data_IF_833778324054
#
_entry.id   IF_833778324054
#
_cell.length_a   1.000
_cell.length_b   1.000
_cell.length_c   1.000
_cell.angle_alpha   90.00
_cell.angle_beta   90.00
_cell.angle_gamma   90.00
#
_symmetry.space_group_name_H-M   'P 1'
#
loop_
_entity.id
_entity.type
_entity.pdbx_description
1 polymer ?
#
# COMPACT_ATOMS: atom_id res chain seq x y z
N UNK A 1 58.89 -26.08 -36.71
CA UNK A 1 59.31 -25.56 -38.11
C UNK A 1 58.13 -25.34 -38.47
N UNK A 2 59.25 -23.72 -39.01
CA UNK A 2 58.59 -22.58 -39.99
C UNK A 2 58.56 -23.31 -41.39
N UNK A 3 57.56 -22.96 -42.36
CA UNK A 3 57.65 -23.51 -43.72
C UNK A 3 55.98 -23.27 -44.36
N UNK A 4 56.00 -22.09 -45.11
CA UNK A 4 56.45 -21.82 -45.69
C UNK A 4 55.61 -20.42 -46.62
N UNK A 5 56.26 -19.56 -47.05
CA UNK A 5 55.34 -18.05 -47.33
C UNK A 5 55.20 -18.84 -48.60
N UNK A 6 53.69 -18.95 -49.28
CA UNK A 6 53.37 -19.29 -50.55
C UNK A 6 52.54 -17.77 -51.09
N UNK A 7 53.42 -16.79 -51.32
CA UNK A 7 52.78 -15.58 -52.45
C UNK A 7 52.61 -16.10 -53.67
N UNK A 8 51.48 -16.12 -54.44
CA UNK A 8 51.11 -16.26 -55.75
C UNK A 8 50.49 -14.36 -55.74
N UNK A 9 51.47 -14.08 -57.19
CA UNK A 9 51.40 -12.75 -57.53
C UNK A 9 50.27 -12.96 -58.57
N UNK A 10 48.66 -12.31 -58.47
CA UNK A 10 48.10 -12.42 -59.97
C UNK A 10 48.55 -10.81 -60.47
N UNK A 11 48.55 -10.90 -61.75
CA UNK A 11 48.72 -9.88 -62.79
C UNK A 11 47.72 -9.14 -63.00
N UNK A 12 47.58 -7.86 -62.66
CA UNK A 12 46.97 -6.61 -62.22
C UNK A 12 45.77 -6.22 -61.32
N UNK A 13 46.12 -5.92 -60.05
CA UNK A 13 45.27 -5.25 -59.45
C UNK A 13 46.07 -5.18 -57.73
N UNK A 14 46.51 -4.27 -56.95
CA UNK A 14 47.14 -3.69 -55.95
C UNK A 14 47.05 -4.76 -54.96
N UNK A 15 47.91 -4.65 -54.41
CA UNK A 15 48.40 -6.29 -53.22
C UNK A 15 48.11 -6.08 -52.01
N UNK A 16 46.48 -6.22 -51.66
CA UNK A 16 46.29 -5.77 -50.56
C UNK A 16 46.39 -7.52 -49.75
N UNK A 17 47.48 -7.16 -48.55
CA UNK A 17 48.15 -7.95 -47.69
C UNK A 17 46.67 -9.00 -47.04
N UNK A 18 46.88 -10.26 -47.18
CA UNK A 18 45.57 -11.55 -46.55
C UNK A 18 45.32 -10.82 -45.41
N UNK A 19 46.24 -10.26 -44.21
CA UNK A 19 45.82 -9.61 -42.85
C UNK A 19 45.25 -8.58 -43.25
N UNK A 20 44.80 -7.80 -43.84
CA UNK A 20 44.57 -6.84 -44.50
C UNK A 20 43.12 -6.75 -44.46
N UNK A 21 43.11 -8.28 -45.20
CA UNK A 21 41.21 -8.69 -46.11
C UNK A 21 40.78 -9.22 -44.84
N UNK A 22 41.79 -10.35 -43.88
CA UNK A 22 41.03 -10.34 -42.90
C UNK A 22 40.41 -9.80 -41.50
N UNK A 23 41.07 -8.56 -41.53
CA UNK A 23 40.78 -7.30 -40.77
C UNK A 23 39.26 -6.90 -41.18
N UNK A 24 39.68 -6.39 -42.70
CA UNK A 24 38.39 -6.42 -43.34
C UNK A 24 36.69 -6.90 -42.61
N UNK A 25 37.11 -8.31 -43.02
CA UNK A 25 36.32 -9.73 -43.27
C UNK A 25 35.40 -9.50 -41.51
N UNK A 26 37.11 -9.18 -40.64
CA UNK A 26 36.54 -9.18 -39.36
C UNK A 26 35.34 -8.15 -38.94
N UNK A 27 36.06 -6.96 -39.31
CA UNK A 27 35.29 -5.51 -38.64
C UNK A 27 33.89 -5.83 -39.30
N UNK A 28 33.58 -6.56 -41.05
CA UNK A 28 32.20 -6.33 -41.15
C UNK A 28 31.30 -7.56 -40.25
N UNK A 29 31.82 -8.32 -40.25
CA UNK A 29 31.24 -9.42 -39.21
C UNK A 29 30.64 -8.73 -37.63
N UNK A 30 31.86 -8.17 -37.24
CA UNK A 30 31.60 -7.08 -35.73
C UNK A 30 30.01 -6.09 -36.47
N UNK A 31 30.41 -5.46 -37.53
CA UNK A 31 29.51 -4.41 -37.60
C UNK A 31 27.88 -5.29 -38.05
N UNK A 32 27.85 -6.20 -38.79
CA UNK A 32 27.01 -6.96 -38.56
C UNK A 32 25.94 -7.52 -37.37
N UNK A 33 26.79 -8.12 -36.70
CA UNK A 33 26.35 -8.80 -35.46
C UNK A 33 25.74 -7.73 -34.35
N UNK A 34 27.30 -6.19 -34.87
CA UNK A 34 26.21 -4.80 -33.43
C UNK A 34 24.66 -4.86 -34.10
N UNK A 35 24.93 -4.57 -35.64
CA UNK A 35 23.70 -4.12 -36.34
C UNK A 35 22.15 -5.02 -35.76
N UNK A 36 22.54 -6.28 -36.01
CA UNK A 36 21.37 -7.46 -35.54
C UNK A 36 21.19 -7.03 -33.76
N UNK A 37 22.46 -7.10 -33.19
CA UNK A 37 22.53 -7.17 -31.45
C UNK A 37 21.47 -5.49 -31.25
N UNK A 38 21.41 -4.34 -31.98
CA UNK A 38 21.14 -3.18 -31.75
C UNK A 38 19.70 -3.37 -32.29
N UNK A 39 19.03 -4.26 -33.60
CA UNK A 39 17.90 -4.76 -34.07
C UNK A 39 17.12 -5.50 -32.79
N UNK A 40 17.92 -6.15 -32.33
CA UNK A 40 16.83 -6.95 -31.07
C UNK A 40 16.79 -6.01 -29.81
N UNK A 41 17.55 -5.36 -29.76
CA UNK A 41 17.37 -4.26 -28.19
C UNK A 41 16.59 -3.55 -28.59
N UNK A 42 16.70 -3.20 -29.64
CA UNK A 42 15.45 -1.87 -30.19
C UNK A 42 14.42 -2.81 -29.98
N UNK A 43 14.09 -4.04 -30.83
CA UNK A 43 13.04 -4.98 -30.58
C UNK A 43 12.29 -4.80 -29.39
N UNK A 44 12.86 -5.12 -28.36
CA UNK A 44 13.02 -4.90 -26.36
C UNK A 44 12.43 -3.73 -26.33
N UNK A 45 13.41 -2.74 -26.48
CA UNK A 45 12.78 -1.34 -26.26
C UNK A 45 12.16 -0.65 -26.95
N UNK A 46 11.37 -1.26 -27.71
CA UNK A 46 9.68 -0.70 -28.43
C UNK A 46 8.96 -1.22 -27.49
N UNK A 47 8.85 -0.43 -26.14
CA UNK A 47 7.65 0.04 -25.91
C UNK A 47 6.76 1.23 -27.16
N UNK A 48 6.19 0.01 -26.90
CA UNK A 48 5.01 0.29 -27.97
C UNK A 48 4.51 1.36 -27.06
N UNK A 49 4.64 2.87 -27.57
CA UNK A 49 3.97 4.00 -27.66
C UNK A 49 2.81 3.55 -27.56
N UNK A 50 1.76 3.21 -26.29
CA UNK A 50 0.48 2.62 -26.21
C UNK A 50 -0.36 3.90 -26.69
N UNK A 51 -0.28 4.17 -28.10
CA UNK A 51 -1.20 5.78 -28.67
C UNK A 51 -2.88 5.22 -28.71
N UNK A 52 -2.90 4.13 -28.01
CA UNK A 52 -3.97 3.68 -28.76
C UNK A 52 -5.32 4.34 -27.49
N UNK A 53 -4.40 4.44 -26.35
CA UNK A 53 -4.88 4.64 -24.45
C UNK A 53 -4.75 6.35 -24.44
N UNK A 54 -4.84 7.07 -25.26
CA UNK A 54 -5.44 8.53 -24.99
C UNK A 54 -6.83 8.69 -24.40
N UNK A 55 -6.79 8.61 -22.90
CA UNK A 55 -8.12 8.72 -22.37
C UNK A 55 -8.84 10.47 -22.78
N UNK A 56 -9.99 9.97 -23.37
CA UNK A 56 -10.68 11.21 -23.72
C UNK A 56 -11.76 11.52 -22.84
N UNK A 57 -10.88 12.81 -22.41
CA UNK A 57 -11.61 13.32 -21.26
C UNK A 57 -12.97 14.36 -22.18
N UNK A 58 -13.77 14.69 -21.81
CA UNK A 58 -15.11 15.18 -21.58
C UNK A 58 -14.65 16.87 -21.59
N UNK A 59 -14.70 17.36 -22.12
CA UNK A 59 -14.63 19.21 -21.56
C UNK A 59 -15.08 19.89 -19.98
N UNK A 60 -15.46 19.01 -19.23
CA UNK A 60 -16.38 19.15 -18.12
C UNK A 60 -14.86 18.85 -17.39
N UNK A 61 -14.67 17.36 -17.59
CA UNK A 61 -13.64 16.54 -16.45
C UNK A 61 -12.35 17.68 -16.85
N UNK A 62 -11.57 17.48 -17.99
CA UNK A 62 -10.60 18.98 -18.05
C UNK A 62 -10.78 19.90 -17.38
N UNK A 63 -12.03 20.88 -17.55
CA UNK A 63 -12.36 22.47 -16.75
C UNK A 63 -12.14 21.86 -14.95
N UNK A 64 -12.78 20.44 -14.43
CA UNK A 64 -12.82 19.86 -13.09
C UNK A 64 -10.99 19.83 -13.08
N UNK A 65 -10.31 19.31 -13.73
CA UNK A 65 -8.40 19.04 -13.99
C UNK A 65 -8.11 20.31 -13.57
N UNK A 66 -8.36 21.48 -14.67
CA UNK A 66 -7.59 22.49 -14.85
C UNK A 66 -8.00 23.28 -13.11
N UNK A 67 -8.75 23.38 -12.81
CA UNK A 67 -9.60 24.21 -11.28
C UNK A 67 -8.55 23.24 -10.55
N UNK A 68 -8.87 21.83 -10.01
CA UNK A 68 -7.76 21.11 -9.01
C UNK A 68 -5.93 21.23 -9.16
N UNK A 69 -5.60 21.77 -10.25
CA UNK A 69 -4.91 22.08 -10.37
C UNK A 69 -4.13 23.91 -10.19
N UNK A 70 -5.12 24.60 -10.27
CA UNK A 70 -5.55 25.81 -10.25
C UNK A 70 -5.49 26.23 -8.06
N UNK A 71 -6.13 25.29 -7.68
CA UNK A 71 -6.02 25.02 -6.13
C UNK A 71 -5.03 24.62 -5.53
N UNK A 72 -4.24 23.85 -6.15
CA UNK A 72 -2.90 23.00 -5.77
C UNK A 72 -2.13 24.39 -5.98
N UNK A 73 -1.69 25.22 -7.14
CA UNK A 73 -1.10 25.68 -7.30
C UNK A 73 -1.22 27.05 -6.28
N UNK A 74 -2.39 27.83 -5.91
CA UNK A 74 -2.61 28.85 -4.86
C UNK A 74 -2.45 27.98 -3.23
N UNK A 75 -2.66 27.57 -3.17
CA UNK A 75 -1.98 26.39 -1.89
C UNK A 75 -0.88 26.00 -1.32
N UNK A 76 0.09 25.74 -2.65
CA UNK A 76 1.40 25.39 -2.61
C UNK A 76 2.46 26.39 -1.87
N UNK A 77 2.58 25.84 -0.88
CA UNK A 77 3.68 27.37 0.27
C UNK A 77 4.67 27.36 -0.05
N UNK A 78 4.86 28.25 -1.28
CA UNK A 78 6.23 28.68 -2.00
C UNK A 78 7.13 29.13 -0.79
N UNK A 79 6.56 30.44 -0.12
CA UNK A 79 7.73 30.95 0.71
C UNK A 79 8.10 30.04 1.84
N UNK A 80 7.43 29.28 2.33
CA UNK A 80 7.67 28.35 3.33
C UNK A 80 9.02 27.09 2.31
N UNK A 81 9.30 27.08 1.83
CA UNK A 81 9.24 26.06 0.25
C UNK A 81 11.14 26.47 0.11
N UNK A 82 10.74 27.92 -0.23
CA UNK A 82 11.86 29.02 -0.43
C UNK A 82 12.71 29.34 0.50
N UNK A 83 11.84 29.58 2.21
CA UNK A 83 12.63 29.34 3.58
C UNK A 83 13.36 28.41 3.68
N UNK A 84 12.91 27.03 3.71
CA UNK A 84 13.13 26.03 4.07
C UNK A 84 15.00 25.75 2.68
N UNK A 85 14.68 25.76 1.88
CA UNK A 85 15.69 25.92 0.60
C UNK A 85 17.15 26.62 1.52
N UNK A 86 16.52 28.12 1.65
CA UNK A 86 17.73 28.72 1.87
C UNK A 86 18.42 28.27 3.84
N UNK A 87 17.89 28.00 4.42
CA UNK A 87 18.01 27.29 5.70
C UNK A 87 18.79 26.14 5.30
N UNK A 88 18.73 25.08 4.57
CA UNK A 88 18.77 23.81 3.98
C UNK A 88 20.49 23.98 3.52
N UNK A 89 20.84 25.34 2.52
CA UNK A 89 21.52 25.51 2.12
C UNK A 89 22.46 26.37 2.93
N UNK A 90 22.63 26.89 3.68
CA UNK A 90 22.79 27.86 4.98
C UNK A 90 23.49 26.96 6.23
N UNK A 91 23.15 25.80 5.93
CA UNK A 91 23.27 24.71 7.18
C UNK A 91 24.12 23.91 6.24
N UNK A 92 24.47 23.44 5.08
CA UNK A 92 25.17 22.47 4.19
C UNK A 92 26.57 23.38 4.42
N UNK A 93 26.82 24.73 4.25
CA UNK A 93 28.08 25.58 3.45
C UNK A 93 28.32 25.49 5.30
N UNK A 94 27.88 24.94 6.11
CA UNK A 94 28.41 25.11 8.00
C UNK A 94 29.44 23.40 7.90
N UNK A 95 28.98 22.47 6.79
CA UNK A 95 29.48 21.37 7.27
C UNK A 95 30.71 21.39 7.03
N UNK A 96 31.67 21.21 8.33
CA UNK A 96 32.85 20.49 8.40
C UNK A 96 32.59 19.19 9.31
N UNK A 97 32.38 18.34 8.42
CA UNK A 97 32.13 16.44 8.98
C UNK A 97 33.17 16.59 10.14
N UNK A 98 32.60 16.27 11.15
CA UNK A 98 33.48 16.04 12.10
C UNK A 98 32.77 15.07 13.24
N UNK A 99 32.43 13.72 12.97
CA UNK A 99 31.99 12.69 13.18
C UNK A 99 31.54 12.66 15.11
N UNK A 100 30.88 12.23 15.77
CA UNK A 100 31.12 12.26 17.21
C UNK A 100 31.63 11.10 17.08
N UNK A 101 32.28 10.98 18.61
CA UNK A 101 33.03 9.35 19.18
C UNK A 101 32.11 8.22 19.15
N UNK A 102 32.37 7.28 18.68
CA UNK A 102 31.64 5.73 19.07
C UNK A 102 31.13 5.78 20.69
N UNK A 103 31.89 6.02 21.58
CA UNK A 103 32.07 6.16 22.71
C UNK A 103 30.62 6.67 22.87
N UNK A 104 30.75 8.38 22.79
CA UNK A 104 29.50 9.41 22.83
C UNK A 104 28.24 8.95 22.42
N UNK A 105 28.48 8.54 21.35
CA UNK A 105 26.36 7.49 20.90
C UNK A 105 26.38 6.62 21.52
N UNK A 106 27.32 5.88 22.07
CA UNK A 106 27.15 4.36 22.98
C UNK A 106 26.14 5.16 23.90
N UNK A 107 27.10 5.75 24.83
CA UNK A 107 26.35 6.51 26.45
C UNK A 107 24.98 7.24 25.81
N UNK A 108 24.58 7.78 24.55
CA UNK A 108 23.33 8.89 24.44
C UNK A 108 22.38 7.49 24.16
N UNK A 109 22.72 6.58 23.34
CA UNK A 109 21.61 5.56 23.12
C UNK A 109 21.31 4.57 25.21
N UNK A 110 22.32 4.45 25.63
CA UNK A 110 22.47 3.96 26.96
C UNK A 110 21.39 4.70 28.04
N UNK A 111 21.90 6.08 27.67
CA UNK A 111 20.81 7.42 28.33
C UNK A 111 19.24 7.18 27.97
N UNK A 112 19.42 7.10 26.78
CA UNK A 112 17.81 7.22 25.91
C UNK A 112 17.07 5.63 26.86
N UNK A 113 17.73 4.84 26.31
CA UNK A 113 16.99 3.04 26.97
C UNK A 113 16.65 3.74 28.70
N UNK A 114 17.78 3.52 29.23
CA UNK A 114 16.95 4.08 30.66
C UNK A 114 16.09 4.90 31.02
N UNK A 115 15.81 6.55 30.31
CA UNK A 115 14.81 6.77 30.49
C UNK A 115 13.39 6.45 30.08
N UNK A 116 13.55 5.52 28.66
CA UNK A 116 12.40 4.89 28.30
C UNK A 116 12.36 3.94 29.08
N UNK A 117 12.90 2.74 30.01
CA UNK A 117 12.76 1.92 31.08
C UNK A 117 11.87 2.67 31.78
N UNK A 118 12.44 3.61 32.48
CA UNK A 118 11.74 4.28 33.67
C UNK A 118 9.49 4.56 32.99
N UNK A 119 9.58 4.96 31.72
CA UNK A 119 8.05 4.82 31.22
C UNK A 119 7.50 3.03 31.34
N UNK A 120 6.32 3.31 31.83
CA UNK A 120 5.36 1.93 31.85
C UNK A 120 5.15 1.26 30.68
N UNK A 121 4.92 0.09 30.75
CA UNK A 121 4.68 -0.97 29.33
C UNK A 121 3.31 -0.38 28.61
N UNK A 122 2.90 0.64 28.82
CA UNK A 122 1.28 0.81 28.40
C UNK A 122 1.44 2.30 28.20
N UNK A 123 2.62 3.33 27.99
CA UNK A 123 2.95 4.60 27.65
C UNK A 123 2.63 5.15 26.29
N UNK A 124 1.55 5.88 25.95
CA UNK A 124 1.56 6.62 24.82
C UNK A 124 2.19 6.47 24.39
N UNK A 125 2.52 7.01 22.59
CA UNK A 125 3.65 7.50 21.83
C UNK A 125 3.95 8.85 21.94
N UNK A 126 2.63 9.49 22.35
CA UNK A 126 2.80 11.01 22.99
C UNK A 126 3.97 11.27 24.18
N UNK A 127 3.79 10.30 25.18
CA UNK A 127 4.39 10.71 26.37
C UNK A 127 5.83 9.86 26.08
N UNK A 128 5.79 8.54 25.14
CA UNK A 128 7.48 8.68 25.01
C UNK A 128 8.11 9.11 24.11
N UNK A 129 7.19 9.92 23.12
CA UNK A 129 7.96 11.67 22.27
C UNK A 129 8.26 12.67 23.75
N UNK A 130 7.59 12.89 24.36
CA UNK A 130 7.71 13.78 25.39
C UNK A 130 9.05 13.44 26.62
N UNK A 131 8.92 12.24 26.76
CA UNK A 131 9.92 11.93 27.97
C UNK A 131 11.46 12.07 26.93
N UNK A 132 11.68 11.61 25.48
CA UNK A 132 12.77 12.35 24.65
C UNK A 132 13.29 13.70 24.22
N UNK A 133 12.50 13.97 23.76
CA UNK A 133 12.54 15.23 23.94
C UNK A 133 12.90 16.57 25.14
N UNK A 134 12.46 16.18 26.10
CA UNK A 134 12.91 16.80 27.88
C UNK A 134 14.49 15.79 27.78
N UNK A 135 14.77 14.71 27.38
CA UNK A 135 15.74 14.46 27.37
C UNK A 135 17.11 15.18 27.02
N UNK A 136 16.34 15.00 25.45
CA UNK A 136 17.13 16.11 24.72
C UNK A 136 17.74 17.22 24.62
N UNK A 137 16.65 18.09 25.30
CA UNK A 137 17.00 19.55 25.91
C UNK A 137 17.42 19.86 27.32
N UNK A 138 17.63 18.66 27.92
CA UNK A 138 18.23 18.44 29.34
C UNK A 138 19.68 17.82 28.84
N UNK A 139 20.20 17.33 28.03
CA UNK A 139 21.35 17.21 27.51
C UNK A 139 21.88 18.39 26.66
N UNK A 140 21.24 18.58 26.09
CA UNK A 140 21.70 19.87 25.37
C UNK A 140 22.70 20.73 26.08
N UNK A 141 21.53 21.47 27.28
CA UNK A 141 21.76 21.99 28.18
C UNK A 141 22.65 21.73 29.17
N UNK A 142 23.32 20.57 29.27
CA UNK A 142 24.56 20.24 29.97
C UNK A 142 25.58 20.23 28.91
N UNK A 143 25.35 20.30 28.15
CA UNK A 143 26.60 19.89 26.80
C UNK A 143 27.15 21.40 26.63
N UNK A 144 25.95 22.73 26.63
CA UNK A 144 26.09 24.19 26.51
C UNK A 144 27.03 24.45 27.64
N UNK A 145 26.41 24.36 29.22
CA UNK A 145 26.73 24.49 30.04
C UNK A 145 28.47 23.93 30.21
N UNK A 146 28.80 22.65 29.72
CA UNK A 146 30.37 22.56 29.31
C UNK A 146 31.46 23.28 29.27
N UNK A 147 30.80 23.66 27.58
CA UNK A 147 31.51 24.87 27.09
C UNK A 147 31.80 26.11 27.60
N UNK A 148 30.87 26.21 28.32
CA UNK A 148 30.64 28.04 29.13
C UNK A 148 31.83 27.77 30.52
N UNK A 149 31.94 26.99 30.94
CA UNK A 149 32.19 26.40 32.19
C UNK A 149 34.04 26.22 32.22
N UNK A 150 34.62 25.52 30.81
CA UNK A 150 35.62 24.95 30.54
C UNK A 150 36.79 26.43 29.55
N UNK A 151 35.92 27.81 30.00
CA UNK A 151 36.73 28.75 29.03
C UNK A 151 37.84 29.55 29.87
N UNK A 152 38.30 28.53 30.76
CA UNK A 152 39.46 29.11 31.31
C UNK A 152 40.64 27.43 31.56
N UNK A 153 40.03 26.59 31.00
CA UNK A 153 41.31 25.54 31.02
C UNK A 153 41.57 24.73 30.22
N UNK A 154 42.41 24.12 29.54
CA UNK A 154 42.92 23.78 27.88
C UNK A 154 42.71 22.51 27.97
N UNK A 155 41.68 22.27 28.22
CA UNK A 155 41.31 20.72 27.53
C UNK A 155 40.05 20.83 26.21
N UNK A 156 41.11 21.55 25.03
CA UNK A 156 40.25 21.60 24.03
C UNK A 156 39.89 20.57 22.72
N UNK A 157 39.93 19.55 23.67
CA UNK A 157 39.22 17.87 23.25
C UNK A 157 37.60 18.14 23.94
N UNK A 158 37.23 18.12 25.16
CA UNK A 158 36.11 17.81 25.65
C UNK A 158 35.51 19.25 25.18
N UNK A 159 35.54 20.17 24.82
CA UNK A 159 35.00 21.86 24.51
C UNK A 159 34.94 21.43 23.00
N UNK A 160 35.53 20.78 22.58
CA UNK A 160 35.44 20.28 20.41
C UNK A 160 34.06 19.60 21.11
N UNK A 161 34.49 18.22 21.82
CA UNK A 161 34.06 17.18 21.76
C UNK A 161 32.30 17.48 22.37
N UNK A 162 32.18 18.05 23.46
CA UNK A 162 30.77 18.76 23.72
C UNK A 162 29.71 20.11 22.74
N UNK A 163 31.17 20.74 21.57
CA UNK A 163 30.28 21.34 20.51
C UNK A 163 30.12 20.77 19.29
N UNK A 164 30.51 19.19 19.08
CA UNK A 164 29.93 18.56 18.43
C UNK A 164 28.32 17.84 18.57
N UNK A 165 28.69 17.06 20.21
CA UNK A 165 27.37 17.28 20.84
C UNK A 165 26.13 18.52 20.56
N UNK A 166 26.48 19.36 20.68
CA UNK A 166 25.77 20.49 20.85
C UNK A 166 25.06 20.84 19.44
N UNK A 167 26.14 20.36 18.26
CA UNK A 167 25.22 20.24 16.59
C UNK A 167 24.45 19.38 16.55
N UNK A 168 24.89 18.15 16.90
CA UNK A 168 24.09 16.95 16.68
C UNK A 168 22.75 16.64 17.38
N UNK A 169 22.80 17.43 18.90
CA UNK A 169 21.53 17.32 19.20
C UNK A 169 20.68 18.72 18.90
N UNK A 170 20.71 19.79 18.48
CA UNK A 170 20.03 20.94 17.85
C UNK A 170 19.91 20.74 16.38
N UNK A 171 20.71 20.45 15.46
CA UNK A 171 20.85 20.80 14.33
C UNK A 171 20.45 19.10 13.10
N UNK A 172 21.20 18.51 13.85
CA UNK A 172 21.63 17.31 13.28
C UNK A 172 20.65 16.18 13.67
N UNK A 173 19.63 16.14 14.48
CA UNK A 173 19.16 15.48 15.17
C UNK A 173 18.39 13.98 14.66
N UNK A 174 17.68 14.48 13.21
CA UNK A 174 17.43 13.05 12.62
C UNK A 174 18.69 12.25 12.02
N UNK A 175 19.81 13.49 11.83
CA UNK A 175 20.69 11.74 11.31
C UNK A 175 21.76 11.64 12.46
N UNK A 176 21.55 11.47 13.77
CA UNK A 176 22.40 11.46 15.01
C UNK A 176 20.89 10.09 14.95
N UNK A 177 19.79 10.30 14.81
CA UNK A 177 18.91 9.32 15.52
C UNK A 177 18.67 8.05 14.92
N UNK A 178 19.08 8.38 13.41
CA UNK A 178 18.84 7.19 12.33
C UNK A 178 20.50 6.46 12.68
N UNK A 179 21.46 7.61 13.23
CA UNK A 179 23.10 6.69 13.42
C UNK A 179 22.76 5.32 14.53
N UNK A 180 22.21 6.26 15.63
CA UNK A 180 22.26 5.48 17.09
C UNK A 180 21.48 4.31 16.74
N UNK A 181 20.87 4.24 15.47
CA UNK A 181 19.47 3.72 15.38
C UNK A 181 18.19 3.66 16.43
N UNK A 182 17.91 4.64 16.53
CA UNK A 182 16.68 4.98 17.46
C UNK A 182 15.89 6.03 16.38
N UNK A 183 14.33 4.91 16.26
CA UNK A 183 13.28 5.26 15.68
C UNK A 183 12.02 5.43 16.46
N UNK A 184 11.30 6.91 16.02
CA UNK A 184 10.36 6.93 16.97
C UNK A 184 8.76 7.21 16.07
N UNK A 185 7.89 5.86 15.93
CA UNK A 185 6.69 6.26 14.66
C UNK A 185 6.10 7.80 15.01
N UNK A 186 6.16 8.39 13.71
CA UNK A 186 5.13 9.18 13.73
C UNK A 186 3.69 9.23 14.44
N UNK A 187 3.49 9.72 14.66
CA UNK A 187 1.57 10.03 15.75
C UNK A 187 1.03 10.15 14.25
N UNK A 188 0.30 9.38 13.68
CA UNK A 188 -0.53 9.07 12.47
C UNK A 188 -2.13 9.16 12.91
N UNK A 189 -2.24 10.67 13.34
CA UNK A 189 -3.64 10.75 13.49
C UNK A 189 -4.22 10.76 12.07
N UNK A 190 -4.76 9.24 11.25
CA UNK A 190 -5.47 9.20 9.96
C UNK A 190 -6.47 9.65 10.43
N UNK A 191 -6.69 11.09 10.39
CA UNK A 191 -8.31 11.63 10.15
C UNK A 191 -8.59 11.03 8.51
N UNK A 192 -9.22 10.07 8.50
CA UNK A 192 -10.14 9.33 7.39
C UNK A 192 -11.04 11.04 6.98
N UNK A 193 -10.70 11.66 6.07
CA UNK A 193 -11.09 12.10 5.28
C UNK A 193 -11.68 11.69 4.48
N UNK A 194 -13.66 12.13 4.46
CA UNK A 194 -14.58 11.43 3.98
C UNK A 194 -14.21 12.32 2.62
N UNK A 195 -13.47 11.87 1.95
CA UNK A 195 -13.34 12.23 0.39
C UNK A 195 -14.10 12.63 -0.51
N UNK A 196 -15.10 11.69 -0.23
CA UNK A 196 -16.78 11.41 -1.42
C UNK A 196 -17.28 12.57 -0.86
N UNK A 197 -17.62 13.36 -2.08
CA UNK A 197 -18.49 14.15 -2.46
C UNK A 197 -19.84 14.23 -1.99
N UNK A 198 -20.30 14.81 -1.39
CA UNK A 198 -21.85 15.07 -0.70
C UNK A 198 -23.11 14.78 -2.00
N UNK A 199 -23.89 13.49 -2.18
CA UNK A 199 -24.53 13.25 -3.02
C UNK A 199 -24.17 12.04 -3.85
N UNK A 200 -22.79 11.64 -3.93
CA UNK A 200 -22.59 10.27 -4.70
C UNK A 200 -22.79 8.61 -3.94
N UNK A 201 -23.73 8.40 -4.38
CA UNK A 201 -24.18 7.07 -4.40
C UNK A 201 -22.84 5.88 -4.21
N UNK A 202 -22.71 5.47 -3.59
CA UNK A 202 -21.51 4.35 -3.36
C UNK A 202 -21.67 3.64 -4.88
N UNK A 203 -21.59 3.03 -5.99
CA UNK A 203 -21.53 2.30 -6.64
C UNK A 203 -22.44 1.03 -6.85
N UNK A 204 -23.64 0.92 -6.82
CA UNK A 204 -24.18 -0.28 -6.79
C UNK A 204 -23.80 -1.19 -6.83
N UNK A 205 -23.30 -1.92 -5.56
CA UNK A 205 -22.58 -3.34 -5.71
C UNK A 205 -23.39 -4.42 -6.88
N UNK A 206 -23.33 -4.92 -7.69
CA UNK A 206 -23.61 -5.22 -8.78
C UNK A 206 -23.45 -6.59 -8.68
N UNK A 207 -25.03 -7.37 -8.62
CA UNK A 207 -24.88 -8.84 -8.07
C UNK A 207 -25.07 -9.65 -9.89
N UNK A 208 -24.42 -10.55 -9.89
CA UNK A 208 -24.04 -11.38 -11.28
C UNK A 208 -25.22 -12.01 -11.51
N UNK A 209 -25.91 -11.62 -12.80
CA UNK A 209 -26.88 -12.72 -13.48
C UNK A 209 -27.87 -11.69 -13.68
N UNK A 210 -29.46 -11.68 -14.18
CA UNK A 210 -30.75 -10.81 -14.19
C UNK A 210 -30.92 -10.03 -12.89
N UNK A 211 -31.41 -9.38 -13.18
CA UNK A 211 -31.96 -8.64 -12.06
C UNK A 211 -33.00 -9.12 -10.96
N UNK A 212 -32.52 -9.30 -10.12
CA UNK A 212 -33.84 -9.66 -8.70
C UNK A 212 -34.67 -8.91 -8.74
N UNK A 213 -35.76 -9.88 -9.08
CA UNK A 213 -37.39 -9.17 -8.89
C UNK A 213 -37.64 -8.48 -7.47
N UNK A 214 -38.50 -7.47 -7.25
CA UNK A 214 -38.67 -6.55 -6.41
C UNK A 214 -39.41 -7.41 -5.41
N UNK A 215 -39.72 -8.15 -5.53
CA UNK A 215 -40.90 -9.35 -4.52
C UNK A 215 -39.98 -10.15 -3.96
N UNK A 216 -38.76 -10.34 -3.95
CA UNK A 216 -37.02 -10.80 -3.38
C UNK A 216 -36.66 -9.83 -1.95
N UNK A 217 -37.16 -8.71 -2.07
CA UNK A 217 -36.77 -7.83 -1.37
C UNK A 217 -35.39 -7.87 -0.72
N UNK A 218 -35.03 -7.75 -1.91
CA UNK A 218 -32.84 -7.94 -1.82
C UNK A 218 -32.39 -7.04 -1.01
N UNK A 219 -31.86 -7.77 0.36
CA UNK A 219 -30.52 -6.75 0.71
C UNK A 219 -29.13 -7.40 0.52
N UNK A 220 -28.52 -6.67 0.05
CA UNK A 220 -26.69 -6.75 0.26
C UNK A 220 -26.36 -6.97 1.89
N UNK A 221 -25.42 -7.37 1.89
CA UNK A 221 -24.61 -7.80 2.85
C UNK A 221 -25.42 -8.70 3.81
N UNK A 222 -26.41 -9.12 3.71
CA UNK A 222 -27.33 -9.49 4.53
C UNK A 222 -27.27 -11.23 4.96
N UNK A 223 -27.10 -11.78 6.25
CA UNK A 223 -27.75 -12.87 6.30
C UNK A 223 -29.09 -13.29 7.24
N UNK A 224 -29.75 -14.23 6.81
CA UNK A 224 -31.14 -14.24 7.52
C UNK A 224 -31.34 -15.20 8.85
N UNK A 225 -31.40 -15.38 9.60
CA UNK A 225 -31.72 -16.80 10.32
C UNK A 225 -33.50 -17.39 9.92
N UNK A 226 -33.05 -18.20 10.56
CA UNK A 226 -34.47 -19.21 9.70
C UNK A 226 -34.61 -20.69 9.80
N UNK A 227 -35.15 -21.62 9.57
CA UNK A 227 -35.10 -23.14 9.65
C UNK A 227 -34.69 -23.49 8.09
N UNK A 228 -33.89 -24.15 7.87
CA UNK A 228 -34.10 -24.31 6.73
C UNK A 228 -34.97 -25.35 5.87
N UNK A 229 -35.95 -24.95 4.76
CA UNK A 229 -36.25 -25.79 4.32
C UNK A 229 -36.03 -26.76 3.15
N UNK A 230 -34.43 -26.00 2.43
CA UNK A 230 -33.70 -26.60 1.66
C UNK A 230 -32.38 -26.10 1.92
N UNK A 231 -31.19 -26.94 2.53
CA UNK A 231 -29.91 -26.46 2.24
C UNK A 231 -28.98 -26.00 1.21
N UNK A 232 -28.39 -25.28 1.81
CA UNK A 232 -27.44 -24.54 0.42
C UNK A 232 -26.46 -25.11 0.21
N UNK A 233 -25.80 -26.13 1.03
CA UNK A 233 -24.40 -27.05 0.93
C UNK A 233 -24.92 -27.76 -0.13
N UNK A 234 -25.78 -28.18 -0.34
CA UNK A 234 -26.29 -29.43 -1.75
C UNK A 234 -27.20 -28.73 -3.06
N UNK A 235 -27.58 -27.11 -2.61
CA UNK A 235 -28.44 -26.49 -3.51
C UNK A 235 -27.52 -25.20 -4.33
N UNK A 236 -27.45 -25.56 -5.06
CA UNK A 236 -25.92 -24.20 -5.87
C UNK A 236 -27.48 -23.23 -6.71
N UNK A 237 -27.43 -22.16 -6.98
CA UNK A 237 -28.11 -21.25 -7.94
C UNK A 237 -27.17 -19.87 -8.60
N UNK A 238 -27.22 -20.05 -9.95
CA UNK A 238 -26.29 -19.43 -10.77
C UNK A 238 -25.89 -17.74 -10.24
N UNK A 239 -27.30 -17.52 -9.58
CA UNK A 239 -27.63 -16.01 -9.31
C UNK A 239 -28.64 -15.80 -8.05
N UNK A 240 -28.33 -14.88 -7.19
CA UNK A 240 -29.41 -14.30 -6.43
C UNK A 240 -30.35 -14.26 -7.05
N UNK A 241 -31.34 -13.71 -7.95
CA UNK A 241 -32.66 -13.69 -8.61
C UNK A 241 -32.87 -15.65 -8.99
N UNK A 242 -32.34 -16.35 -9.08
CA UNK A 242 -32.94 -17.56 -9.66
C UNK A 242 -32.90 -18.04 -7.87
N UNK A 243 -32.02 -17.79 -6.69
CA UNK A 243 -32.10 -18.41 -5.61
C UNK A 243 -33.51 -17.89 -4.90
N UNK A 244 -33.59 -16.55 -5.11
CA UNK A 244 -34.97 -16.01 -5.10
C UNK A 244 -36.28 -16.94 -5.46
N UNK A 245 -36.04 -17.05 -6.91
CA UNK A 245 -37.31 -17.69 -7.64
C UNK A 245 -37.23 -18.86 -7.25
N UNK A 246 -36.25 -19.33 -6.94
CA UNK A 246 -36.21 -21.23 -5.87
C UNK A 246 -37.31 -21.11 -4.99
N UNK A 247 -37.29 -20.14 -4.19
CA UNK A 247 -37.71 -19.57 -2.86
C UNK A 247 -39.44 -20.16 -3.20
N UNK A 248 -39.45 -18.87 -4.32
CA UNK A 248 -41.03 -18.79 -4.32
C UNK A 248 -41.47 -20.17 -5.28
N UNK A 249 -40.76 -20.75 -5.85
CA UNK A 249 -41.26 -22.09 -5.95
C UNK A 249 -41.33 -23.14 -5.06
N UNK A 250 -40.65 -23.02 -4.17
CA UNK A 250 -40.71 -23.85 -3.07
C UNK A 250 -42.08 -23.68 -1.98
N UNK A 251 -42.22 -22.12 -2.08
CA UNK A 251 -43.64 -21.93 -1.16
C UNK A 251 -44.89 -22.71 -1.93
N UNK A 252 -44.89 -22.52 -3.24
CA UNK A 252 -45.95 -22.98 -4.41
C UNK A 252 -46.29 -23.93 -3.95
N UNK A 253 -45.21 -24.87 -4.00
CA UNK A 253 -45.42 -26.79 -4.25
C UNK A 253 -45.29 -26.91 -2.48
N UNK A 254 -44.80 -26.44 -1.18
CA UNK A 254 -45.18 -26.77 -0.14
C UNK A 254 -46.74 -27.62 0.18
N UNK A 255 -46.57 -28.36 0.79
CA UNK A 255 -47.90 -29.40 1.42
C UNK A 255 -48.66 -28.73 2.20
N UNK A 256 -49.89 -28.62 2.58
CA UNK A 256 -50.90 -28.09 3.91
C UNK A 256 -49.59 -28.72 5.14
N UNK A 257 -49.22 -28.23 6.12
CA UNK A 257 -47.92 -28.71 6.99
C UNK A 257 -46.75 -28.31 6.93
N UNK A 258 -46.55 -28.42 5.68
CA UNK A 258 -44.95 -27.99 5.67
C UNK A 258 -44.52 -26.77 5.71
N UNK A 259 -43.44 -26.16 6.35
CA UNK A 259 -42.72 -25.13 6.08
C UNK A 259 -42.75 -23.90 4.16
N UNK A 260 -43.35 -23.42 4.37
CA UNK A 260 -43.24 -22.52 2.97
C UNK A 260 -41.68 -21.56 3.16
N UNK A 261 -40.89 -21.45 2.44
CA UNK A 261 -40.01 -20.62 2.43
C UNK A 261 -40.61 -19.53 2.54
N UNK A 262 -39.94 -18.51 3.02
CA UNK A 262 -40.17 -17.10 2.70
C UNK A 262 -39.11 -15.81 3.01
N UNK A 263 -37.41 -16.93 3.08
CA UNK A 263 -36.62 -16.19 3.03
C UNK A 263 -35.09 -16.84 2.09
N UNK A 264 -34.55 -16.52 1.51
CA UNK A 264 -33.43 -16.68 0.72
C UNK A 264 -32.25 -16.20 0.91
N UNK A 265 -31.38 -16.82 0.81
CA UNK A 265 -30.03 -16.48 1.71
C UNK A 265 -28.92 -17.04 0.08
N UNK A 266 -27.89 -16.84 -0.60
CA UNK A 266 -27.34 -16.51 -1.78
C UNK A 266 -25.92 -16.33 -1.43
N UNK A 267 -24.82 -17.08 -1.81
CA UNK A 267 -23.40 -16.94 -1.82
C UNK A 267 -23.01 -16.14 -3.16
N UNK A 268 -22.99 -15.26 -2.93
CA UNK A 268 -22.45 -14.19 -4.63
C UNK A 268 -20.81 -14.26 -4.68
N UNK A 269 -20.26 -14.81 -3.86
CA UNK A 269 -18.38 -14.48 -3.92
C UNK A 269 -18.00 -15.88 -4.25
N UNK A 270 -17.48 -15.92 -5.10
CA UNK A 270 -16.34 -16.49 -5.68
C UNK A 270 -15.23 -17.37 -4.82
N UNK A 271 -15.20 -17.03 -3.39
CA UNK A 271 -14.22 -17.48 -2.41
C UNK A 271 -14.83 -17.87 -1.17
N UNK A 272 -16.15 -18.51 -1.48
CA UNK A 272 -17.41 -18.74 -0.42
C UNK A 272 -17.58 -17.87 0.57
N UNK A 273 -18.33 -18.09 1.12
CA UNK A 273 -19.19 -17.15 2.44
C UNK A 273 -19.26 -17.39 3.75
N UNK A 274 -18.39 -16.25 4.45
CA UNK A 274 -18.65 -16.79 5.73
C UNK A 274 -19.78 -16.99 6.83
N UNK A 275 -20.14 -18.18 7.47
CA UNK A 275 -20.87 -18.17 8.65
C UNK A 275 -20.18 -18.85 9.76
N UNK A 276 -20.93 -18.55 10.50
CA UNK A 276 -19.98 -19.34 12.19
C UNK A 276 -20.23 -20.76 12.68
N UNK A 277 -20.56 -21.50 12.21
CA UNK A 277 -20.49 -22.77 11.79
C UNK A 277 -19.28 -23.96 11.05
N UNK A 278 -20.06 -24.92 10.89
CA UNK A 278 -18.89 -26.14 10.77
C UNK A 278 -18.52 -26.62 9.56
N UNK A 279 -19.44 -25.43 8.38
CA UNK A 279 -19.18 -25.81 7.06
C UNK A 279 -18.33 -24.95 6.71
N UNK A 280 -17.62 -25.39 5.15
CA UNK A 280 -17.32 -24.72 4.31
C UNK A 280 -18.14 -24.28 3.07
N UNK A 281 -18.73 -23.01 3.26
CA UNK A 281 -19.91 -22.43 2.35
C UNK A 281 -19.07 -22.19 0.95
N UNK A 282 -19.64 -22.15 -0.07
CA UNK A 282 -19.36 -22.22 -1.48
C UNK A 282 -19.74 -21.39 -2.39
N UNK A 283 -19.39 -20.99 -2.90
CA UNK A 283 -19.95 -19.81 -3.91
C UNK A 283 -20.94 -20.93 -5.00
N UNK A 284 -22.37 -19.69 -4.91
CA UNK A 284 -23.13 -20.36 -5.74
C UNK A 284 -24.21 -20.91 -4.85
N UNK A 285 -24.02 -21.42 -3.55
CA UNK A 285 -24.62 -21.47 -2.37
C UNK A 285 -26.11 -20.72 -2.28
N UNK A 286 -27.72 -21.47 -2.57
CA UNK A 286 -28.64 -21.05 -2.03
C UNK A 286 -29.62 -21.81 -1.04
N UNK A 287 -29.47 -21.23 0.28
CA UNK A 287 -30.44 -21.50 1.34
C UNK A 287 -31.88 -20.82 0.97
N UNK A 288 -32.78 -21.95 1.22
CA UNK A 288 -33.87 -21.79 1.40
C UNK A 288 -34.42 -21.66 2.87
N UNK A 289 -34.94 -21.01 3.79
CA UNK A 289 -35.05 -20.91 4.96
C UNK A 289 -36.49 -20.26 4.97
N UNK A 290 -36.97 -20.88 6.82
CA UNK A 290 -38.68 -20.23 7.09
C UNK A 290 -38.38 -19.84 8.59
N UNK A 291 -39.15 -18.09 8.72
CA UNK A 291 -39.40 -18.13 9.94
C UNK A 291 -40.65 -17.36 9.93
N UNK A 292 -41.08 -17.27 11.36
CA UNK A 292 -42.24 -16.36 10.95
C UNK A 292 -42.55 -14.84 11.17
N UNK A 293 -40.76 -14.98 11.74
CA UNK A 293 -40.70 -13.52 11.77
C UNK A 293 -39.23 -13.68 11.57
N UNK A 294 -38.95 -13.19 10.01
CA UNK A 294 -37.64 -13.19 9.43
C UNK A 294 -36.51 -11.86 10.62
N UNK A 295 -35.70 -12.66 10.87
CA UNK A 295 -34.73 -11.55 11.74
C UNK A 295 -33.07 -11.85 11.25
N UNK A 296 -32.53 -10.74 10.59
CA UNK A 296 -31.16 -10.49 10.09
C UNK A 296 -30.03 -10.90 11.36
N UNK A 297 -29.64 -12.03 11.27
CA UNK A 297 -28.35 -12.54 11.94
C UNK A 297 -26.77 -11.14 11.83
N UNK A 298 -26.96 -11.69 10.61
CA UNK A 298 -25.88 -10.32 10.37
C UNK A 298 -25.93 -9.11 9.39
N UNK A 299 -26.03 -8.11 9.50
CA UNK A 299 -26.09 -7.14 8.34
C UNK A 299 -24.75 -6.04 8.59
N UNK A 300 -24.03 -5.61 6.79
CA UNK A 300 -23.60 -5.10 6.82
C UNK A 300 -21.76 -5.16 6.96
N UNK A 301 -21.82 -5.42 8.34
CA UNK A 301 -20.60 -5.74 8.35
C UNK A 301 -20.71 -6.18 10.27
N UNK A 302 -19.48 -7.17 10.41
CA UNK A 302 -19.50 -7.95 11.38
C UNK A 302 -18.65 -7.15 12.18
N UNK A 303 -19.04 -7.12 13.78
CA UNK A 303 -18.73 -5.95 14.61
C UNK A 303 -17.25 -6.44 15.63
N UNK A 304 -16.32 -5.32 15.55
CA UNK A 304 -14.93 -5.74 16.16
C UNK A 304 -15.27 -6.97 16.78
N UNK A 305 -16.23 -7.13 17.83
CA UNK A 305 -15.92 -7.94 19.29
C UNK A 305 -15.85 -9.04 18.57
N UNK A 306 -16.93 -9.33 17.60
CA UNK A 306 -17.48 -10.91 17.16
C UNK A 306 -16.43 -10.65 16.42
N UNK A 307 -15.36 -9.90 15.55
CA UNK A 307 -14.42 -10.66 14.56
C UNK A 307 -13.54 -11.28 16.00
N UNK A 308 -13.21 -10.35 16.92
CA UNK A 308 -12.04 -11.06 17.63
C UNK A 308 -12.21 -12.15 17.99
N UNK A 309 -13.79 -12.40 18.25
CA UNK A 309 -14.23 -13.77 18.91
C UNK A 309 -14.28 -14.62 17.75
N UNK A 310 -14.03 -14.53 16.52
CA UNK A 310 -14.10 -15.54 15.12
C UNK A 310 -13.08 -14.87 14.48
N UNK A 311 -12.16 -15.46 13.87
CA UNK A 311 -11.20 -14.46 13.24
C UNK A 311 -10.98 -14.93 11.68
N UNK A 312 -11.53 -15.77 12.10
CA UNK A 312 -12.09 -15.97 10.17
C UNK A 312 -13.05 -14.75 9.85
N UNK A 313 -13.60 -14.24 10.01
CA UNK A 313 -14.72 -13.55 10.07
C UNK A 313 -14.49 -12.24 9.17
N UNK A 314 -14.81 -12.23 7.80
CA UNK A 314 -14.28 -11.23 7.33
C UNK A 314 -14.80 -9.68 8.14
N UNK A 315 -14.52 -8.66 7.12
CA UNK A 315 -15.08 -7.28 7.63
C UNK A 315 -16.71 -6.70 7.70
N UNK A 316 -16.75 -7.73 6.32
CA UNK A 316 -18.07 -7.78 5.39
C UNK A 316 -18.67 -8.38 5.42
N UNK A 317 -20.63 -8.78 5.94
CA UNK A 317 -21.03 -9.65 4.96
C UNK A 317 -21.09 -10.18 4.03
N UNK A 318 -20.80 -11.42 3.55
CA UNK A 318 -20.77 -11.75 2.32
C UNK A 318 -22.31 -12.46 1.70
N UNK A 319 -22.66 -12.32 2.45
CA UNK A 319 -24.01 -13.15 2.27
C UNK A 319 -24.84 -11.81 1.55
N UNK A 320 -26.03 -12.43 -0.01
CA UNK A 320 -26.84 -11.73 -0.25
C UNK A 320 -28.40 -12.23 0.12
N UNK A 321 -29.24 -11.42 0.70
CA UNK A 321 -30.13 -12.29 1.25
C UNK A 321 -31.90 -11.49 1.06
N UNK A 322 -33.11 -12.27 0.99
CA UNK A 322 -34.15 -11.27 1.11
C UNK A 322 -35.35 -11.85 1.33
N UNK A 323 -36.32 -11.43 1.83
CA UNK A 323 -37.30 -11.71 2.43
C UNK A 323 -38.43 -11.88 1.68
N UNK A 324 -39.17 -12.79 0.32
CA UNK A 324 -40.60 -12.72 -0.15
C UNK A 324 -41.69 -11.99 1.00
N UNK A 325 -42.11 -11.12 -0.06
CA UNK A 325 -43.47 -11.37 0.44
C UNK A 325 -44.24 -11.99 -0.08
N UNK A 326 -45.24 -12.74 0.76
CA UNK A 326 -45.73 -14.08 0.05
C UNK A 326 -46.88 -13.01 -0.79
#
# INVERSE_FOLDING_TARGET
MARGGGEWTVTGGGVVSYKRITLLVCSFNILIALFVLRFLYASSLHFYPNHHNAVRYTSDEIRKMEESTRIRRSKHPSELVRLVKKLKHDVATSESSVELSPNVKGKLVDEILERLKRLEEKSNVTLVREAVETWRSEKLKEAKELIQEQNGVNSTVIVEEAGMLVRALELEWDALSEEIGFWLPAEVHNEEHDDKPEGEEEPEEILAGRPVPGVCNVELHTDYGGAAVRWGLTHHKESAADCCQACLDQAKRAKPGEMRCNIWVYCPSEFGCFSPDIYEHKHQECWLKYAEKPKRSFKDRYSEAYRNNHPKAPTIVPWVSGVVTA
#
